data_IF_557732137179
#
_entry.id   IF_557732137179
#
_cell.length_a   1.000
_cell.length_b   1.000
_cell.length_c   1.000
_cell.angle_alpha   90.00
_cell.angle_beta   90.00
_cell.angle_gamma   90.00
#
_symmetry.space_group_name_H-M   'P 1'
#
loop_
_entity.id
_entity.type
_entity.pdbx_description
1 polymer ?
#
# COMPACT_ATOMS: atom_id res chain seq x y z
N UNK A 1 -36.88 -20.12 11.57
CA UNK A 1 -35.55 -20.38 11.24
C UNK A 1 -35.03 -19.78 12.79
N UNK A 2 -34.33 -20.48 13.09
CA UNK A 2 -33.93 -20.64 14.70
C UNK A 2 -32.62 -19.70 14.57
N UNK A 3 -32.05 -18.75 14.71
CA UNK A 3 -31.30 -17.69 14.82
C UNK A 3 -29.80 -18.47 14.99
N UNK A 4 -29.17 -18.60 13.65
CA UNK A 4 -27.55 -19.95 13.49
C UNK A 4 -26.48 -19.08 14.58
N UNK A 5 -26.01 -19.24 15.23
CA UNK A 5 -25.16 -18.95 16.71
C UNK A 5 -24.37 -18.04 15.47
N UNK A 6 -23.92 -16.84 16.26
CA UNK A 6 -23.01 -15.79 15.41
C UNK A 6 -21.64 -16.19 15.49
N UNK A 7 -21.30 -16.47 16.57
CA UNK A 7 -19.61 -17.30 17.03
C UNK A 7 -19.71 -18.01 15.72
N UNK A 8 -20.55 -19.40 15.64
CA UNK A 8 -20.34 -20.38 14.44
C UNK A 8 -20.43 -20.27 13.27
N UNK A 9 -21.04 -18.73 12.99
CA UNK A 9 -21.40 -18.63 11.12
C UNK A 9 -20.15 -18.16 11.05
N UNK A 10 -19.34 -17.21 11.95
CA UNK A 10 -18.37 -15.84 11.88
C UNK A 10 -16.79 -17.49 11.81
N UNK A 11 -17.16 -18.11 12.62
CA UNK A 11 -15.81 -19.29 12.72
C UNK A 11 -15.94 -20.18 11.32
N UNK A 12 -17.26 -20.20 10.56
CA UNK A 12 -17.43 -20.94 8.98
C UNK A 12 -16.91 -20.08 8.32
N UNK A 13 -17.53 -18.51 8.45
CA UNK A 13 -16.82 -17.41 7.38
C UNK A 13 -15.38 -17.39 7.41
N UNK A 14 -14.56 -17.81 8.50
CA UNK A 14 -13.13 -17.55 9.10
C UNK A 14 -12.54 -18.50 8.21
N UNK A 15 -12.79 -19.60 8.44
CA UNK A 15 -12.70 -20.93 7.62
C UNK A 15 -12.48 -20.65 5.86
N UNK A 16 -13.74 -20.38 5.62
CA UNK A 16 -13.81 -19.94 4.06
C UNK A 16 -13.32 -18.70 3.67
N UNK A 17 -12.96 -17.94 4.51
CA UNK A 17 -12.46 -16.74 4.16
C UNK A 17 -11.07 -16.40 3.63
N UNK A 18 -9.94 -17.25 4.73
CA UNK A 18 -8.39 -17.42 4.45
C UNK A 18 -8.06 -18.96 3.76
N UNK A 19 -7.64 -17.94 2.44
CA UNK A 19 -7.22 -19.02 1.65
C UNK A 19 -6.14 -20.11 1.86
N UNK A 20 -6.43 -21.20 1.99
CA UNK A 20 -5.76 -22.28 2.74
C UNK A 20 -4.46 -22.88 1.60
N UNK A 21 -4.39 -22.56 0.31
CA UNK A 21 -3.66 -22.20 -0.31
C UNK A 21 -3.32 -21.33 -1.34
N UNK A 22 -1.95 -21.15 -1.71
CA UNK A 22 -1.55 -20.23 -3.25
C UNK A 22 -1.84 -20.76 -4.40
N UNK A 23 -2.01 -19.63 -4.96
CA UNK A 23 -1.92 -20.01 -6.90
C UNK A 23 -1.38 -20.78 -7.50
N UNK A 24 -0.16 -20.92 -6.73
CA UNK A 24 1.26 -21.93 -7.08
C UNK A 24 1.45 -23.54 -6.54
N UNK A 25 0.35 -23.15 -5.74
CA UNK A 25 0.26 -24.76 -4.68
C UNK A 25 -0.29 -25.48 -5.69
N UNK A 26 -1.81 -24.91 -6.25
CA UNK A 26 -2.42 -25.55 -7.27
C UNK A 26 -1.20 -26.63 -8.67
N UNK A 27 -0.44 -26.00 -8.86
CA UNK A 27 0.48 -26.19 -9.78
C UNK A 27 1.75 -27.21 -8.88
N UNK A 28 1.93 -27.02 -7.80
CA UNK A 28 3.36 -27.49 -7.38
C UNK A 28 3.01 -29.34 -6.83
N UNK A 29 1.51 -29.44 -6.17
CA UNK A 29 0.69 -30.46 -5.67
C UNK A 29 0.87 -31.35 -7.04
N UNK A 30 1.09 -31.03 -8.36
CA UNK A 30 1.02 -31.79 -9.79
C UNK A 30 2.31 -32.28 -9.94
N UNK A 31 3.31 -31.83 -9.37
CA UNK A 31 4.95 -31.64 -9.80
C UNK A 31 5.27 -32.63 -8.33
N UNK A 32 5.28 -31.70 -7.36
CA UNK A 32 5.94 -32.69 -5.86
C UNK A 32 5.01 -32.73 -5.12
N UNK A 33 4.62 -34.23 -4.98
CA UNK A 33 3.88 -35.11 -3.98
C UNK A 33 4.40 -34.42 -2.46
N UNK A 34 3.59 -33.22 -1.75
CA UNK A 34 4.00 -33.23 -0.71
C UNK A 34 5.01 -32.80 0.26
N UNK A 35 5.71 -31.81 -0.54
CA UNK A 35 6.83 -31.47 0.11
C UNK A 35 6.73 -29.73 1.09
N UNK A 36 6.52 -29.72 1.96
CA UNK A 36 6.53 -28.56 2.79
C UNK A 36 7.32 -27.44 2.14
N UNK A 37 6.80 -26.44 1.76
CA UNK A 37 7.87 -25.22 1.13
C UNK A 37 8.04 -25.33 -0.21
N UNK A 38 7.73 -26.25 -0.87
CA UNK A 38 8.17 -26.35 -2.65
C UNK A 38 7.35 -25.15 -3.31
N UNK A 39 5.95 -24.99 -3.08
CA UNK A 39 5.25 -23.22 -3.87
C UNK A 39 6.27 -22.32 -3.91
N UNK A 40 6.66 -22.08 -2.83
CA UNK A 40 7.53 -21.01 -2.22
C UNK A 40 8.81 -21.25 -2.78
N UNK A 41 9.36 -22.05 -2.88
CA UNK A 41 10.69 -22.53 -3.86
C UNK A 41 10.24 -22.26 -5.38
N UNK A 42 9.37 -23.14 -5.78
CA UNK A 42 9.24 -22.65 -7.09
C UNK A 42 8.73 -21.21 -7.41
N UNK A 43 7.77 -20.61 -6.69
CA UNK A 43 7.25 -18.67 -6.85
C UNK A 43 8.88 -18.15 -6.92
N UNK A 44 10.01 -18.51 -5.92
CA UNK A 44 11.40 -17.88 -6.53
C UNK A 44 11.83 -18.10 -7.39
N UNK A 45 12.47 -19.69 -7.68
CA UNK A 45 12.66 -20.35 -9.12
C UNK A 45 12.12 -19.16 -10.21
N UNK A 46 10.87 -19.51 -10.38
CA UNK A 46 9.97 -18.86 -11.36
C UNK A 46 10.29 -16.93 -11.48
N UNK A 47 10.08 -16.47 -10.25
CA UNK A 47 11.03 -14.98 -10.33
C UNK A 47 12.60 -15.01 -10.53
N UNK A 48 13.11 -15.49 -10.10
CA UNK A 48 14.36 -15.21 -10.19
C UNK A 48 14.95 -15.36 -11.65
N UNK A 49 14.16 -16.65 -12.34
CA UNK A 49 14.62 -17.07 -13.87
C UNK A 49 14.24 -15.50 -14.69
N UNK A 50 12.60 -14.68 -14.19
CA UNK A 50 12.33 -13.82 -14.93
C UNK A 50 12.88 -12.64 -14.99
N UNK A 51 13.54 -12.26 -13.19
CA UNK A 51 14.07 -11.20 -13.20
C UNK A 51 15.41 -11.26 -13.96
N UNK A 52 15.95 -12.42 -13.94
CA UNK A 52 17.38 -12.88 -14.79
C UNK A 52 17.08 -12.61 -16.45
N UNK A 53 16.58 -12.71 -16.87
CA UNK A 53 15.29 -12.64 -18.34
C UNK A 53 15.54 -11.07 -18.49
N UNK A 54 14.94 -10.03 -17.81
CA UNK A 54 14.29 -8.87 -17.79
C UNK A 54 15.68 -8.19 -17.58
N UNK A 55 16.59 -8.67 -16.69
CA UNK A 55 18.09 -7.54 -16.95
C UNK A 55 18.76 -7.97 -18.28
N UNK A 56 18.66 -8.80 -18.71
CA UNK A 56 19.42 -9.63 -19.78
C UNK A 56 19.15 -8.51 -21.38
N UNK A 57 17.83 -8.66 -20.93
CA UNK A 57 16.85 -7.07 -22.47
C UNK A 57 17.51 -6.00 -21.77
N UNK A 58 17.18 -5.46 -20.37
CA UNK A 58 17.32 -4.28 -20.20
C UNK A 58 18.96 -4.18 -20.27
N UNK A 59 19.75 -5.05 -19.91
CA UNK A 59 21.46 -4.68 -20.00
C UNK A 59 21.67 -3.62 -21.60
N UNK A 60 20.60 -3.80 -22.35
CA UNK A 60 21.27 -3.47 -23.84
C UNK A 60 20.44 -1.68 -23.92
N UNK A 61 20.16 -1.31 -22.55
CA UNK A 61 19.85 0.08 -22.13
C UNK A 61 20.45 1.02 -21.74
N UNK A 62 20.47 0.42 -19.92
CA UNK A 62 21.29 0.79 -18.62
C UNK A 62 21.33 0.60 -17.93
N UNK A 63 22.45 0.38 -17.02
CA UNK A 63 22.28 -0.63 -15.80
C UNK A 63 21.27 -0.43 -14.58
N UNK A 64 21.60 0.89 -14.81
CA UNK A 64 20.14 1.35 -13.49
C UNK A 64 18.66 1.24 -14.41
N UNK A 65 18.61 0.89 -15.49
CA UNK A 65 17.21 0.33 -15.67
C UNK A 65 16.92 -1.29 -15.68
N UNK A 66 18.38 -1.54 -15.96
CA UNK A 66 18.43 -3.04 -16.02
C UNK A 66 18.14 -3.70 -14.41
N UNK A 67 18.53 -2.88 -13.68
CA UNK A 67 18.12 -3.18 -12.19
C UNK A 67 16.76 -2.87 -11.79
N UNK A 68 16.14 -1.68 -12.33
CA UNK A 68 14.70 -1.28 -11.69
C UNK A 68 13.78 -2.62 -12.48
N UNK A 69 14.08 -2.80 -14.19
CA UNK A 69 13.34 -3.99 -14.27
C UNK A 69 13.53 -4.96 -13.66
N UNK A 70 14.99 -5.62 -13.36
CA UNK A 70 15.02 -6.89 -12.60
C UNK A 70 14.20 -7.02 -11.10
N UNK A 71 13.94 -6.00 -10.32
CA UNK A 71 13.75 -5.63 -9.08
C UNK A 71 12.09 -5.62 -9.02
N UNK A 72 11.24 -4.77 -9.94
CA UNK A 72 10.04 -4.95 -10.51
C UNK A 72 9.93 -5.89 -11.08
N UNK A 73 10.00 -6.78 -11.75
CA UNK A 73 9.80 -8.25 -12.57
C UNK A 73 10.05 -9.39 -11.40
N UNK A 74 10.72 -9.58 -10.56
CA UNK A 74 11.28 -10.53 -9.99
C UNK A 74 10.12 -10.39 -8.19
N UNK A 75 10.19 -8.95 -8.05
CA UNK A 75 8.64 -8.93 -7.17
C UNK A 75 7.23 -8.98 -7.60
N UNK A 76 7.11 -8.20 -8.34
CA UNK A 76 5.67 -8.42 -9.38
C UNK A 76 5.74 -10.52 -9.31
N UNK A 77 6.41 -10.93 -10.27
CA UNK A 77 6.32 -12.29 -10.34
C UNK A 77 6.02 -13.19 -8.54
N UNK A 78 7.01 -12.86 -7.84
CA UNK A 78 6.92 -13.47 -6.56
C UNK A 78 5.80 -13.41 -6.19
N UNK A 79 4.93 -11.40 -5.76
CA UNK A 79 4.13 -11.51 -5.48
C UNK A 79 2.82 -12.16 -6.38
N UNK A 80 2.42 -11.99 -7.86
CA UNK A 80 1.59 -12.61 -8.32
C UNK A 80 1.81 -14.45 -7.88
N UNK A 81 2.87 -15.06 -8.00
CA UNK A 81 3.41 -16.48 -7.55
C UNK A 81 2.14 -16.61 -6.15
N UNK A 82 2.26 -16.34 -5.13
CA UNK A 82 1.63 -15.82 -3.89
C UNK A 82 0.09 -15.37 -3.66
N UNK A 83 -0.73 -15.10 -4.97
CA UNK A 83 -1.42 -14.66 -4.63
C UNK A 83 -2.57 -15.66 -4.28
N UNK A 84 -3.78 -15.85 -4.15
CA UNK A 84 -4.19 -16.44 -3.27
C UNK A 84 -5.51 -17.09 -4.74
N UNK A 85 -5.33 -16.39 -5.75
CA UNK A 85 -6.18 -17.20 -7.07
C UNK A 85 -5.38 -16.45 -8.23
N UNK A 86 -5.26 -17.08 -9.29
CA UNK A 86 -4.27 -16.92 -10.26
C UNK A 86 -5.05 -16.25 -11.04
N UNK A 87 -6.10 -15.35 -10.78
CA UNK A 87 -6.77 -14.13 -11.53
C UNK A 87 -6.02 -12.64 -10.66
N UNK A 88 -6.61 -13.19 -9.30
CA UNK A 88 -5.49 -12.22 -8.69
C UNK A 88 -4.15 -11.97 -8.75
N UNK A 89 -3.01 -12.97 -8.82
CA UNK A 89 -2.03 -13.18 -9.41
C UNK A 89 -1.48 -12.43 -11.01
N UNK A 90 -2.53 -12.73 -11.69
CA UNK A 90 -2.41 -11.65 -13.04
C UNK A 90 -2.75 -9.98 -12.21
N UNK A 91 -3.62 -9.96 -11.95
CA UNK A 91 -3.89 -8.25 -11.65
C UNK A 91 -2.64 -8.05 -10.51
N UNK A 92 -2.54 -8.33 -10.10
CA UNK A 92 -1.44 -8.02 -8.89
C UNK A 92 -0.07 -8.14 -9.72
N UNK A 93 0.33 -8.74 -10.69
CA UNK A 93 1.36 -7.93 -11.82
C UNK A 93 1.43 -7.10 -13.02
N UNK A 94 -0.23 -7.20 -13.12
CA UNK A 94 -0.15 -5.97 -13.93
C UNK A 94 -0.26 -4.55 -12.80
N UNK A 95 -0.52 -4.59 -12.00
CA UNK A 95 -0.06 -3.34 -10.79
C UNK A 95 1.71 -3.43 -10.48
N UNK A 96 1.84 -4.30 -10.44
CA UNK A 96 4.02 -3.96 -10.41
C UNK A 96 4.35 -3.89 -11.49
N UNK A 97 4.05 -4.16 -12.67
CA UNK A 97 3.95 -4.10 -13.60
C UNK A 97 3.91 -2.59 -14.10
N UNK A 98 2.83 -2.33 -13.72
CA UNK A 98 2.85 -0.21 -14.08
C UNK A 98 3.43 0.62 -13.49
N UNK A 99 3.52 0.18 -11.83
CA UNK A 99 4.94 0.44 -11.18
C UNK A 99 5.97 0.18 -11.76
N UNK A 100 6.65 -0.63 -12.18
CA UNK A 100 8.39 -0.77 -12.72
C UNK A 100 8.21 0.03 -13.69
N UNK A 101 7.20 0.18 -15.01
CA UNK A 101 7.26 0.77 -16.34
C UNK A 101 7.04 2.53 -15.68
N UNK A 102 6.40 2.99 -14.46
CA UNK A 102 6.45 3.94 -14.65
C UNK A 102 7.53 5.05 -13.51
N UNK A 103 8.32 4.18 -12.95
CA UNK A 103 9.68 4.15 -12.39
C UNK A 103 10.78 3.86 -13.48
N UNK A 104 10.86 3.36 -14.13
CA UNK A 104 11.75 3.30 -15.59
C UNK A 104 11.49 4.60 -16.50
N UNK A 105 10.48 4.93 -16.53
CA UNK A 105 9.79 5.74 -17.31
C UNK A 105 10.50 7.20 -16.88
N UNK A 106 9.79 7.57 -15.48
CA UNK A 106 10.56 8.82 -14.76
C UNK A 106 11.69 8.82 -14.50
N UNK A 107 13.09 7.70 -14.34
CA UNK A 107 14.32 7.41 -14.50
C UNK A 107 14.94 7.82 -15.74
N UNK A 108 14.01 7.65 -17.03
CA UNK A 108 14.77 7.48 -18.25
C UNK A 108 14.47 9.79 -18.33
N UNK A 109 13.11 9.93 -18.40
CA UNK A 109 13.42 11.73 -17.99
C UNK A 109 14.24 11.84 -17.19
N UNK A 110 14.50 12.38 -15.93
CA UNK A 110 15.50 12.87 -15.21
C UNK A 110 16.81 12.43 -15.46
N UNK A 111 17.27 11.29 -15.71
CA UNK A 111 18.67 11.01 -15.64
C UNK A 111 19.27 11.23 -17.04
N UNK A 112 18.41 11.18 -18.45
CA UNK A 112 19.22 11.28 -19.60
C UNK A 112 18.80 12.83 -20.10
N UNK A 113 18.59 14.02 -19.63
CA UNK A 113 18.36 15.13 -19.96
C UNK A 113 17.80 15.01 -21.27
N UNK A 114 17.13 14.48 -22.16
CA UNK A 114 17.46 14.17 -23.54
C UNK A 114 16.54 15.11 -23.55
N UNK A 115 16.53 15.67 -25.03
CA UNK A 115 16.13 16.36 -26.38
C UNK A 115 14.73 15.49 -26.96
N UNK A 116 13.91 14.45 -26.27
CA UNK A 116 12.94 14.03 -26.31
C UNK A 116 12.01 14.46 -25.44
N UNK A 117 11.78 15.60 -26.03
CA UNK A 117 10.12 15.64 -25.16
C UNK A 117 9.14 15.04 -25.80
N UNK A 118 9.03 13.68 -26.55
CA UNK A 118 8.32 12.93 -27.57
C UNK A 118 7.46 12.11 -26.77
N UNK A 119 8.27 10.96 -25.57
CA UNK A 119 8.23 9.81 -24.93
C UNK A 119 8.13 10.15 -23.29
N UNK A 120 7.63 11.25 -22.64
CA UNK A 120 7.32 11.09 -21.77
C UNK A 120 5.94 10.21 -21.48
N UNK A 121 5.57 9.18 -21.20
CA UNK A 121 4.35 8.49 -21.06
C UNK A 121 3.87 8.71 -19.51
N UNK A 122 2.54 9.58 -19.93
CA UNK A 122 2.26 9.80 -18.66
C UNK A 122 2.31 9.16 -17.44
N UNK A 123 1.70 8.55 -16.16
CA UNK A 123 1.70 7.76 -15.42
C UNK A 123 0.33 7.20 -15.14
N UNK A 124 -0.61 8.72 -15.69
CA UNK A 124 -2.25 8.55 -15.73
C UNK A 124 -2.24 7.39 -16.63
N UNK A 125 -1.72 7.62 -18.01
CA UNK A 125 -1.64 6.74 -19.56
C UNK A 125 -1.50 5.25 -18.69
N UNK A 126 -0.55 5.13 -17.95
CA UNK A 126 0.27 4.16 -17.68
C UNK A 126 -0.65 3.24 -16.73
N UNK A 127 -1.46 4.11 -15.80
CA UNK A 127 -2.56 4.00 -15.03
C UNK A 127 -3.86 3.33 -15.41
N UNK A 128 -4.45 3.65 -16.80
CA UNK A 128 -5.29 3.71 -17.50
C UNK A 128 -5.23 2.25 -18.22
N UNK A 129 -4.17 2.34 -18.86
CA UNK A 129 -4.10 0.89 -19.56
C UNK A 129 -3.69 -0.34 -18.89
N UNK A 130 -3.04 -0.27 -17.60
CA UNK A 130 -3.05 -1.21 -16.14
C UNK A 130 -4.39 -1.70 -15.98
N UNK A 131 -5.17 -0.39 -15.76
CA UNK A 131 -6.64 -0.83 -15.37
C UNK A 131 -7.29 -1.37 -16.73
N UNK A 132 -7.51 -1.16 -18.16
CA UNK A 132 -7.96 -1.57 -19.23
C UNK A 132 -7.78 -3.10 -18.97
N UNK A 133 -6.46 -3.32 -19.24
CA UNK A 133 -6.06 -4.89 -19.20
C UNK A 133 -6.76 -5.88 -17.57
N UNK A 134 -6.72 -5.01 -16.86
CA UNK A 134 -7.34 -5.87 -15.51
C UNK A 134 -8.55 -6.33 -15.68
N UNK A 135 -9.75 -5.05 -16.36
CA UNK A 135 -10.70 -5.50 -16.95
C UNK A 135 -11.23 -6.47 -17.72
N UNK A 136 -10.33 -6.29 -18.99
CA UNK A 136 -10.32 -7.15 -20.20
C UNK A 136 -10.69 -8.39 -19.54
N UNK A 137 -9.22 -8.67 -18.73
CA UNK A 137 -8.78 -10.16 -17.94
C UNK A 137 -10.32 -10.41 -16.86
N UNK A 138 -10.41 -9.79 -16.15
CA UNK A 138 -11.77 -10.25 -15.28
C UNK A 138 -12.94 -10.38 -16.40
N UNK A 139 -13.51 -9.54 -17.03
CA UNK A 139 -14.34 -10.18 -18.29
C UNK A 139 -13.91 -11.32 -18.48
N UNK A 140 -12.91 -11.76 -19.05
CA UNK A 140 -12.48 -12.69 -19.76
C UNK A 140 -12.52 -14.58 -18.67
N UNK A 141 -12.11 -14.13 -17.50
CA UNK A 141 -12.40 -15.12 -16.52
C UNK A 141 -13.32 -14.91 -15.80
N UNK A 142 -14.04 -14.56 -15.55
CA UNK A 142 -15.78 -14.43 -14.80
C UNK A 142 -17.21 -14.59 -16.00
N UNK A 143 -17.58 -15.75 -15.03
CA UNK A 143 -18.78 -16.56 -15.94
C UNK A 143 -19.92 -15.47 -15.37
N UNK A 144 -19.97 -15.10 -14.34
CA UNK A 144 -21.01 -14.38 -13.70
C UNK A 144 -20.62 -12.95 -13.68
N UNK A 145 -21.69 -11.84 -14.08
CA UNK A 145 -22.09 -10.69 -14.33
C UNK A 145 -21.28 -9.87 -12.79
N UNK A 146 -22.50 -10.32 -11.53
CA UNK A 146 -22.36 -9.70 -10.53
C UNK A 146 -20.69 -9.67 -10.01
N UNK A 147 -20.26 -11.14 -10.05
CA UNK A 147 -18.98 -11.74 -9.42
C UNK A 147 -17.94 -10.50 -10.48
N UNK A 148 -18.14 -10.57 -11.75
CA UNK A 148 -16.94 -9.55 -12.66
C UNK A 148 -16.84 -8.23 -12.09
N UNK A 149 -18.58 -7.56 -12.04
CA UNK A 149 -18.55 -6.14 -11.46
C UNK A 149 -18.13 -6.00 -10.15
N UNK A 150 -18.02 -6.92 -9.31
CA UNK A 150 -17.49 -6.93 -8.02
C UNK A 150 -15.87 -6.96 -7.74
N UNK A 151 -15.04 -7.59 -8.53
CA UNK A 151 -13.79 -7.95 -8.62
C UNK A 151 -13.07 -6.95 -9.48
N UNK A 152 -14.05 -6.06 -10.03
CA UNK A 152 -13.52 -4.87 -11.01
C UNK A 152 -13.99 -3.50 -10.67
N UNK A 153 -14.55 -3.88 -9.39
CA UNK A 153 -14.81 -2.25 -8.57
C UNK A 153 -13.64 -2.47 -7.44
N UNK A 154 -13.09 -3.57 -7.00
CA UNK A 154 -12.72 -4.14 -5.46
C UNK A 154 -10.79 -3.53 -6.60
N UNK A 155 -10.83 -4.01 -8.06
CA UNK A 155 -9.27 -3.68 -8.49
C UNK A 155 -9.35 -2.33 -8.86
N UNK A 156 -10.17 -1.57 -8.92
CA UNK A 156 -10.21 -0.44 -9.39
C UNK A 156 -9.96 0.81 -8.46
N UNK A 157 -10.53 0.29 -7.05
CA UNK A 157 -9.99 0.61 -5.81
C UNK A 157 -8.88 0.58 -5.25
N UNK A 158 -8.28 -0.90 -5.48
CA UNK A 158 -6.50 -0.83 -5.38
C UNK A 158 -5.60 -0.11 -5.97
N UNK A 159 -5.91 -0.12 -7.40
CA UNK A 159 -5.42 0.56 -8.49
C UNK A 159 -5.53 2.77 -7.84
N UNK A 160 -6.21 2.70 -7.75
CA UNK A 160 -6.66 4.27 -7.03
C UNK A 160 -5.85 4.39 -6.07
N UNK A 161 -6.22 3.46 -4.56
CA UNK A 161 -5.53 3.72 -3.16
C UNK A 161 -4.42 3.13 -3.17
N UNK A 162 -3.88 2.42 -4.33
CA UNK A 162 -2.00 1.97 -3.99
C UNK A 162 -1.58 1.91 -4.69
N UNK A 163 -1.68 1.58 -6.02
CA UNK A 163 -1.11 1.87 -7.47
C UNK A 163 -0.55 3.19 -7.60
N UNK A 164 -1.75 4.13 -7.94
CA UNK A 164 -1.63 5.22 -8.25
C UNK A 164 -0.89 6.47 -7.59
N UNK A 165 -1.03 5.92 -5.99
CA UNK A 165 -0.14 6.50 -4.69
C UNK A 165 1.15 6.46 -5.12
N UNK A 166 1.37 5.15 -4.92
CA UNK A 166 3.05 4.51 -4.96
C UNK A 166 3.07 5.04 -6.41
N UNK A 167 2.66 5.29 -7.49
CA UNK A 167 3.31 6.32 -8.54
C UNK A 167 3.75 7.53 -8.24
N UNK A 168 2.75 7.96 -7.86
CA UNK A 168 2.98 9.47 -6.80
C UNK A 168 4.31 9.74 -6.20
N UNK A 169 4.59 8.68 -5.08
CA UNK A 169 5.38 8.35 -4.45
C UNK A 169 7.41 8.41 -5.04
N UNK A 170 6.60 7.34 -6.10
CA UNK A 170 8.15 7.06 -7.23
C UNK A 170 8.28 7.89 -7.73
N UNK A 171 7.24 8.66 -8.61
CA UNK A 171 7.52 10.05 -8.89
C UNK A 171 9.16 11.40 -8.14
N UNK A 172 8.61 11.32 -6.69
CA UNK A 172 8.65 12.26 -6.31
C UNK A 172 10.09 11.98 -6.16
N UNK A 173 10.71 10.51 -6.10
CA UNK A 173 11.60 9.86 -4.58
C UNK A 173 12.79 9.71 -6.17
N UNK A 174 12.37 9.55 -7.62
CA UNK A 174 13.08 9.31 -8.41
C UNK A 174 13.51 10.99 -9.22
N UNK A 175 13.09 11.97 -8.60
CA UNK A 175 12.82 13.25 -9.27
C UNK A 175 14.57 13.63 -8.18
N UNK A 176 15.66 14.42 -9.66
CA UNK A 176 17.14 14.55 -8.97
C UNK A 176 16.79 15.38 -7.97
N UNK A 177 16.23 16.51 -7.81
CA UNK A 177 16.05 17.44 -6.67
C UNK A 177 15.53 16.59 -5.47
N UNK A 178 15.16 15.29 -5.25
CA UNK A 178 14.40 14.63 -4.10
C UNK A 178 15.60 14.54 -3.10
N UNK A 179 16.48 14.29 -3.82
CA UNK A 179 17.80 14.31 -2.52
C UNK A 179 18.59 15.53 -1.97
N UNK A 180 17.52 16.86 -2.39
CA UNK A 180 17.50 17.80 -1.34
C UNK A 180 16.35 18.24 -0.44
N UNK A 181 15.74 17.28 -0.42
CA UNK A 181 14.72 17.04 0.64
C UNK A 181 14.55 15.84 1.19
N UNK A 182 15.16 15.66 1.57
CA UNK A 182 15.37 14.01 3.07
C UNK A 182 14.72 14.74 4.35
N UNK A 183 15.16 15.93 4.44
CA UNK A 183 14.83 16.09 5.99
C UNK A 183 12.75 16.20 5.59
N UNK A 184 12.39 16.98 4.76
CA UNK A 184 11.17 17.31 4.80
C UNK A 184 10.15 15.86 4.72
N UNK A 185 10.93 14.77 3.44
CA UNK A 185 9.98 13.61 3.43
C UNK A 185 10.55 12.49 4.76
N UNK A 186 11.38 12.76 5.20
CA UNK A 186 11.40 12.02 6.88
C UNK A 186 10.57 12.47 7.64
N UNK A 187 10.74 13.87 7.60
CA UNK A 187 9.18 14.66 8.87
C UNK A 187 7.82 14.27 8.31
N UNK A 188 7.20 13.84 7.26
CA UNK A 188 6.04 12.83 6.99
C UNK A 188 6.26 11.66 7.39
N UNK A 189 7.41 10.90 7.19
CA UNK A 189 7.40 9.60 7.63
C UNK A 189 7.12 9.42 9.49
N UNK A 190 7.54 10.35 9.99
CA UNK A 190 8.31 10.53 11.10
C UNK A 190 6.75 11.01 12.29
N UNK A 191 6.11 12.00 11.22
CA UNK A 191 4.87 12.36 12.00
C UNK A 191 4.08 11.40 11.66
N UNK A 192 3.36 10.88 10.59
CA UNK A 192 2.33 9.77 10.78
C UNK A 192 2.90 8.84 11.25
N UNK A 193 3.89 8.15 11.20
CA UNK A 193 4.20 6.89 12.24
C UNK A 193 3.78 7.08 13.87
N UNK A 194 4.26 8.56 13.93
CA UNK A 194 4.03 9.02 15.06
C UNK A 194 2.46 9.09 15.93
N UNK A 195 1.93 9.53 14.49
CA UNK A 195 0.21 9.40 15.29
C UNK A 195 0.11 7.83 14.84
N UNK A 196 0.67 6.87 14.60
CA UNK A 196 0.22 5.42 14.24
C UNK A 196 0.64 4.93 15.69
N UNK A 197 1.82 5.00 16.15
CA UNK A 197 1.94 4.93 17.58
C UNK A 197 0.85 5.63 18.64
N UNK A 198 0.50 6.98 18.35
CA UNK A 198 -0.63 7.22 19.52
C UNK A 198 -2.28 6.45 19.33
N UNK A 199 -2.48 6.20 18.25
CA UNK A 199 -3.26 5.49 17.82
C UNK A 199 -3.03 3.65 18.76
N UNK A 200 -2.08 3.17 18.46
CA UNK A 200 -2.09 1.89 19.10
C UNK A 200 -1.64 2.12 20.67
N UNK A 201 -0.91 3.07 20.91
CA UNK A 201 -1.13 3.35 22.83
C UNK A 201 -2.86 3.64 23.15
N UNK A 202 -3.41 4.46 22.74
CA UNK A 202 -4.44 4.41 22.93
C UNK A 202 -5.51 3.45 22.75
N UNK A 203 -5.52 2.60 21.59
CA UNK A 203 -6.07 1.13 21.97
C UNK A 203 -5.95 0.10 22.67
N UNK A 204 -4.32 0.15 23.02
CA UNK A 204 -3.80 -0.75 23.87
C UNK A 204 -4.27 -0.51 25.54
N UNK A 205 -4.25 1.13 25.75
CA UNK A 205 -5.54 1.84 27.33
C UNK A 205 -6.39 1.60 27.69
N UNK A 206 -7.44 1.52 26.10
CA UNK A 206 -8.75 1.63 26.17
C UNK A 206 -9.26 0.16 26.26
N UNK A 207 -8.89 -0.73 25.42
CA UNK A 207 -9.26 -2.41 25.26
C UNK A 207 -8.58 -3.18 26.24
N UNK A 208 -7.44 -2.86 26.58
CA UNK A 208 -6.54 -3.75 27.21
C UNK A 208 -7.01 -3.18 29.18
N UNK A 209 -6.40 -2.03 29.22
CA UNK A 209 -6.09 -1.74 30.96
C UNK A 209 -7.70 -1.27 30.76
N UNK A 210 -8.31 -0.49 30.65
CA UNK A 210 -9.77 0.17 30.96
C UNK A 210 -10.34 -0.44 31.08
N UNK A 211 -10.50 -1.87 30.08
CA UNK A 211 -12.02 -2.95 30.33
C UNK A 211 -11.42 -3.55 31.79
N UNK A 212 -10.40 -3.85 32.11
CA UNK A 212 -9.96 -4.66 33.68
C UNK A 212 -10.34 -3.33 34.67
N UNK A 213 -10.22 -2.78 34.41
CA UNK A 213 -10.04 -1.68 35.78
C UNK A 213 -11.34 -0.94 35.79
N UNK A 214 -12.10 -0.60 34.97
CA UNK A 214 -13.42 0.60 34.91
C UNK A 214 -14.36 0.44 33.46
N UNK A 215 -15.18 -0.82 34.66
CA UNK A 215 -16.88 -1.03 33.99
C UNK A 215 -17.30 -0.03 33.67
N UNK A 216 -17.12 1.87 34.44
CA UNK A 216 -18.09 2.37 33.97
C UNK A 216 -17.71 2.63 32.38
N UNK A 217 -16.58 2.76 31.96
CA UNK A 217 -16.27 2.97 30.51
C UNK A 217 -17.33 1.89 29.23
N UNK A 218 -17.34 1.04 30.20
CA UNK A 218 -18.46 -0.03 28.84
C UNK A 218 -20.02 1.24 28.63
N UNK A 219 -20.42 1.89 29.25
CA UNK A 219 -21.52 2.77 28.48
C UNK A 219 -20.36 3.58 28.23
N UNK A 220 -19.46 4.49 27.63
CA UNK A 220 -19.01 5.43 26.88
C UNK A 220 -19.71 5.15 25.02
N UNK A 221 -20.08 6.26 24.64
CA UNK A 221 -20.69 6.29 23.12
C UNK A 221 -19.37 5.96 22.46
N UNK A 222 -19.85 4.92 21.55
CA UNK A 222 -18.46 4.61 20.77
C UNK A 222 -18.30 5.53 19.52
N UNK A 223 -19.03 6.67 19.81
CA UNK A 223 -18.59 7.84 19.11
C UNK A 223 -17.76 8.91 19.49
N UNK A 224 -17.97 8.86 20.84
CA UNK A 224 -16.96 9.86 21.78
C UNK A 224 -15.12 9.14 21.88
N UNK A 225 -15.77 7.65 22.25
CA UNK A 225 -14.10 6.91 21.79
C UNK A 225 -13.07 7.20 20.51
N UNK A 226 -14.17 7.08 19.62
CA UNK A 226 -13.74 7.24 17.91
C UNK A 226 -12.74 9.26 18.22
N UNK A 227 -13.81 9.91 18.56
CA UNK A 227 -12.99 11.29 18.95
C UNK A 227 -11.86 11.56 19.40
N UNK A 228 -11.96 10.56 20.83
CA UNK A 228 -10.77 10.91 21.47
C UNK A 228 -9.28 9.98 20.81
N UNK A 229 -9.36 8.63 19.97
CA UNK A 229 -8.66 8.50 19.45
C UNK A 229 -8.36 9.30 18.65
N UNK A 230 -8.74 9.93 17.63
CA UNK A 230 -8.36 10.57 16.47
C UNK A 230 -7.39 11.77 17.33
N UNK A 231 -8.23 12.53 18.42
CA UNK A 231 -7.49 13.43 19.00
C UNK A 231 -6.24 13.10 19.54
N UNK A 232 -5.90 12.37 20.18
CA UNK A 232 -4.76 11.32 20.43
C UNK A 232 -3.68 11.09 19.58
N UNK A 233 -4.34 10.88 18.78
CA UNK A 233 -3.43 10.37 17.64
C UNK A 233 -2.90 11.42 16.98
N UNK A 234 -3.50 12.59 16.53
CA UNK A 234 -3.54 13.50 16.31
C UNK A 234 -2.33 14.32 17.42
N UNK A 235 -2.49 14.16 18.43
CA UNK A 235 -1.38 14.75 19.38
C UNK A 235 -0.20 14.38 18.94
N UNK A 236 0.01 13.35 19.35
CA UNK A 236 0.92 12.41 19.34
C UNK A 236 1.76 12.67 17.46
N UNK A 237 1.20 12.69 16.11
CA UNK A 237 1.52 13.22 15.47
C UNK A 237 2.53 14.70 15.79
N UNK A 238 1.05 15.46 16.29
CA UNK A 238 1.86 16.80 16.34
C UNK A 238 3.26 16.66 17.08
N UNK A 239 3.75 15.58 18.23
CA UNK A 239 5.01 15.85 19.57
C UNK A 239 6.07 15.03 18.72
N UNK A 240 5.05 14.14 17.21
CA UNK A 240 6.57 13.49 16.64
C UNK A 240 7.22 14.88 15.97
N UNK A 241 6.19 15.63 15.05
CA UNK A 241 6.71 16.42 14.26
C UNK A 241 7.66 17.37 14.82
N UNK A 242 7.32 18.00 16.03
CA UNK A 242 8.27 19.08 16.93
C UNK A 242 9.36 18.10 17.26
N UNK A 243 9.01 17.14 17.99
CA UNK A 243 10.89 16.30 18.09
C UNK A 243 11.55 16.41 16.62
N UNK A 244 10.99 15.93 15.62
CA UNK A 244 11.68 15.69 14.09
C UNK A 244 12.42 17.04 13.78
N UNK A 245 11.76 18.03 14.14
CA UNK A 245 12.13 19.56 13.89
C UNK A 245 13.75 19.93 15.01
N UNK A 246 12.95 19.50 16.46
CA UNK A 246 14.38 19.63 17.24
C UNK A 246 15.77 18.68 17.06
N UNK A 247 15.63 17.82 16.06
CA UNK A 247 16.64 17.43 15.80
C UNK A 247 16.91 17.11 14.96
N UNK A 248 16.26 17.45 14.09
CA UNK A 248 16.72 18.20 12.37
C UNK A 248 17.28 19.40 12.28
N UNK A 249 17.10 20.11 13.56
CA UNK A 249 17.44 21.80 13.41
C UNK A 249 16.84 22.61 12.49
N UNK A 250 15.80 21.88 11.98
CA UNK A 250 15.02 22.62 10.44
C UNK A 250 13.85 23.48 11.21
N UNK A 251 14.31 24.52 10.42
CA UNK A 251 12.78 25.96 10.76
C UNK A 251 11.50 25.32 9.49
N UNK A 252 10.39 24.65 10.00
CA UNK A 252 9.69 24.37 8.81
C UNK A 252 8.75 25.80 8.65
N UNK A 253 8.37 26.26 7.94
CA UNK A 253 7.70 27.07 7.10
C UNK A 253 6.03 26.47 7.56
N UNK A 254 5.46 27.56 8.43
CA UNK A 254 3.64 27.42 8.72
C UNK A 254 3.04 26.81 7.73
N UNK A 255 3.19 26.57 6.55
CA UNK A 255 2.70 25.50 5.21
C UNK A 255 3.14 24.51 5.44
N UNK A 256 4.29 23.94 5.98
CA UNK A 256 5.07 22.58 6.08
C UNK A 256 3.75 22.01 7.30
N UNK A 257 3.43 22.77 8.48
CA UNK A 257 3.08 22.04 9.59
C UNK A 257 1.79 21.78 9.24
N UNK A 258 1.15 22.87 8.52
CA UNK A 258 -0.19 22.96 8.33
C UNK A 258 -0.54 21.23 7.16
N UNK A 259 0.19 21.63 5.93
CA UNK A 259 0.28 20.43 5.35
C UNK A 259 0.83 18.86 6.34
N UNK A 260 1.27 18.73 6.87
CA UNK A 260 1.11 17.96 7.98
C UNK A 260 0.52 17.22 9.08
N UNK A 261 -0.36 18.22 8.97
CA UNK A 261 -1.58 18.37 10.24
C UNK A 261 -2.51 17.39 9.15
N UNK A 262 -2.59 18.32 8.30
CA UNK A 262 -3.86 17.83 6.98
C UNK A 262 -3.57 16.27 6.60
N UNK A 263 -2.40 16.22 6.65
CA UNK A 263 -2.29 14.51 6.13
C UNK A 263 -2.19 13.72 7.30
N UNK A 264 -1.59 13.88 8.70
CA UNK A 264 -2.15 13.15 9.90
C UNK A 264 -3.83 12.63 10.32
N UNK A 265 -4.34 13.52 10.11
CA UNK A 265 -5.79 14.28 10.23
C UNK A 265 -6.30 13.39 9.20
N UNK A 266 -6.13 13.02 7.73
CA UNK A 266 -6.66 12.17 6.61
C UNK A 266 -6.34 10.86 6.68
N UNK A 267 -5.11 10.86 7.13
CA UNK A 267 -4.17 9.27 7.39
C UNK A 267 -5.22 8.94 8.19
N UNK A 268 -5.86 9.20 9.60
CA UNK A 268 -6.63 8.46 10.23
C UNK A 268 -8.18 8.37 10.29
N UNK A 269 -8.58 9.34 9.14
CA UNK A 269 -10.06 8.99 8.46
C UNK A 269 -9.43 8.24 7.28
N UNK A 270 -8.49 7.90 6.58
CA UNK A 270 -7.76 6.62 5.72
C UNK A 270 -7.93 5.32 6.49
N UNK A 271 -7.97 5.10 7.72
CA UNK A 271 -8.15 4.37 8.84
C UNK A 271 -9.63 4.00 9.05
N UNK A 272 -10.43 4.89 8.98
CA UNK A 272 -12.09 4.87 9.09
C UNK A 272 -12.26 4.23 7.67
N UNK A 273 -11.93 4.23 6.75
CA UNK A 273 -12.47 3.80 5.52
C UNK A 273 -12.07 2.39 5.23
N UNK A 274 -10.68 2.18 5.54
CA UNK A 274 -10.39 1.11 5.49
C UNK A 274 -11.21 -0.06 6.93
N UNK A 275 -11.52 0.15 8.05
CA UNK A 275 -12.59 -0.54 8.77
C UNK A 275 -13.91 -0.48 8.05
N UNK A 276 -14.25 0.41 7.29
CA UNK A 276 -15.45 0.40 6.52
C UNK A 276 -15.28 -0.91 5.60
N UNK A 277 -14.30 -0.84 4.92
CA UNK A 277 -14.12 -1.73 3.76
C UNK A 277 -13.93 -3.23 4.20
N UNK A 278 -13.38 -3.28 5.46
CA UNK A 278 -13.24 -4.51 6.18
C UNK A 278 -14.40 -5.03 6.54
N UNK A 279 -15.59 -3.94 6.68
CA UNK A 279 -16.67 -4.36 7.54
C UNK A 279 -18.05 -4.75 6.83
N UNK A 280 -18.22 -4.04 5.20
CA UNK A 280 -18.65 -4.21 3.81
C UNK A 280 -18.01 -5.61 3.15
N UNK A 281 -16.87 -6.03 3.31
CA UNK A 281 -16.65 -7.37 3.18
C UNK A 281 -16.34 -8.27 4.14
N UNK A 282 -17.16 -8.07 4.87
CA UNK A 282 -17.19 -8.89 6.07
C UNK A 282 -16.19 -9.86 6.95
N UNK A 283 -14.63 -9.04 6.53
CA UNK A 283 -13.24 -9.69 6.79
C UNK A 283 -13.31 -9.42 8.56
N UNK A 284 -13.28 -10.19 9.15
CA UNK A 284 -13.27 -10.38 10.38
C UNK A 284 -12.57 -9.02 11.13
N UNK A 285 -12.54 -8.41 11.78
CA UNK A 285 -11.50 -7.82 12.70
C UNK A 285 -10.89 -8.04 13.02
N UNK A 286 -9.54 -7.80 12.98
CA UNK A 286 -8.07 -8.39 13.83
C UNK A 286 -8.47 -9.95 15.38
N UNK A 287 -8.34 -10.63 14.54
CA UNK A 287 -8.17 -11.90 15.86
C UNK A 287 -6.30 -11.59 15.69
N UNK A 288 -6.08 -11.35 17.39
CA UNK A 288 -4.91 -10.92 17.63
C UNK A 288 -3.42 -12.15 17.52
N UNK A 289 -4.09 -13.21 17.33
CA UNK A 289 -3.39 -14.42 17.46
C UNK A 289 -2.41 -15.21 16.38
N UNK A 290 -3.08 -14.97 15.56
CA UNK A 290 -2.32 -15.53 14.05
C UNK A 290 -1.65 -15.06 12.98
N UNK A 291 -0.33 -14.82 12.72
CA UNK A 291 0.06 -14.36 11.76
C UNK A 291 -0.06 -15.56 10.84
N UNK A 292 -0.65 -14.98 9.48
CA UNK A 292 -0.50 -15.66 8.19
C UNK A 292 -0.09 -15.01 7.38
N UNK A 293 0.92 -15.50 6.29
CA UNK A 293 1.23 -14.54 5.38
C UNK A 293 0.13 -13.70 4.63
N UNK A 294 -1.39 -14.57 4.67
CA UNK A 294 -2.77 -13.62 4.38
C UNK A 294 -3.42 -12.56 5.05
N UNK A 295 -3.08 -12.76 6.41
CA UNK A 295 -3.52 -11.43 7.68
C UNK A 295 -2.96 -10.76 7.44
N UNK A 296 -3.52 -9.79 6.56
CA UNK A 296 -3.38 -8.40 6.33
C UNK A 296 -3.04 -7.24 6.45
N UNK A 297 -1.74 -7.50 7.88
CA UNK A 297 -1.37 -6.27 8.80
C UNK A 297 -0.80 -5.32 7.94
N UNK A 298 -0.25 -5.62 6.67
CA UNK A 298 0.71 -4.77 5.98
C UNK A 298 -0.27 -3.69 5.57
N UNK A 299 -1.39 -3.89 5.12
CA UNK A 299 -2.56 -2.51 3.77
C UNK A 299 -2.91 -2.02 5.58
N UNK A 300 -2.89 -2.39 6.87
CA UNK A 300 -3.67 -1.58 7.82
C UNK A 300 -2.49 -0.82 8.21
N UNK A 301 -0.65 -0.79 8.23
CA UNK A 301 -0.04 -0.23 8.80
C UNK A 301 0.53 0.37 7.49
N UNK A 302 0.22 0.42 6.10
CA UNK A 302 0.59 1.41 4.93
C UNK A 302 -0.33 2.51 4.68
N UNK A 303 -1.97 1.96 4.58
CA UNK A 303 -3.10 3.10 4.29
C UNK A 303 -2.44 3.82 5.01
N UNK A 304 -2.63 4.81 6.02
CA UNK A 304 -2.22 5.63 6.52
C UNK A 304 -1.25 6.54 5.93
N UNK A 305 -0.31 6.01 5.55
CA UNK A 305 0.92 6.68 4.54
C UNK A 305 0.25 7.15 3.37
N UNK A 306 -0.15 5.80 2.74
CA UNK A 306 -0.89 5.95 1.54
C UNK A 306 -1.61 7.55 1.08
N UNK A 307 -2.56 7.36 2.33
CA UNK A 307 -4.01 8.53 2.51
C UNK A 307 -3.30 9.56 2.56
N UNK A 308 -2.32 9.95 3.54
CA UNK A 308 -0.99 10.96 4.20
C UNK A 308 -0.51 12.09 3.22
N UNK A 309 0.01 10.31 2.22
CA UNK A 309 0.58 11.19 0.69
C UNK A 309 0.53 11.89 0.04
N UNK A 310 -1.35 11.91 -0.09
CA UNK A 310 -2.05 12.27 -0.69
C UNK A 310 -2.61 14.39 -0.67
N UNK A 311 -2.22 13.98 0.43
CA UNK A 311 -2.45 15.51 0.71
C UNK A 311 -1.25 15.93 1.38
N UNK A 312 -0.46 15.33 1.10
CA UNK A 312 1.45 16.30 1.68
C UNK A 312 2.15 16.23 0.19
N UNK A 313 1.10 15.35 -1.23
CA UNK A 313 2.07 15.20 -2.36
C UNK A 313 2.24 16.87 -3.12
N UNK A 314 0.98 17.55 -2.97
CA UNK A 314 1.07 18.68 -3.79
C UNK A 314 1.81 19.70 -3.30
N UNK A 315 2.09 19.78 -1.93
CA UNK A 315 2.80 20.51 -0.84
C UNK A 315 4.58 19.94 -1.49
N UNK A 316 4.59 18.55 -1.48
CA UNK A 316 6.15 18.67 -1.54
C UNK A 316 6.19 18.96 -3.35
N UNK A 317 5.69 18.58 -3.94
CA UNK A 317 6.00 19.01 -5.36
C UNK A 317 5.81 20.39 -5.58
N UNK A 318 5.50 21.83 -4.80
CA UNK A 318 5.28 22.81 -4.96
C UNK A 318 7.00 23.86 -4.36
N UNK A 319 7.42 22.55 -3.45
CA UNK A 319 8.88 22.91 -2.81
C UNK A 319 9.82 22.46 -3.32
N UNK A 320 9.51 21.13 -4.35
CA UNK A 320 10.38 20.80 -5.26
C UNK A 320 10.31 22.02 -6.47
N UNK A 321 9.44 22.54 -7.34
CA UNK A 321 9.52 23.22 -8.05
C UNK A 321 9.71 24.59 -7.54
N UNK A 322 9.69 24.96 -6.79
CA UNK A 322 10.36 26.30 -5.88
C UNK A 322 11.75 25.68 -5.93
N UNK A 323 12.10 25.09 -5.54
CA UNK A 323 13.97 24.61 -5.58
C UNK A 323 14.62 24.83 -6.99
N UNK A 324 13.66 24.19 -7.78
CA UNK A 324 14.33 24.18 -9.00
C UNK A 324 14.26 25.54 -10.03
N UNK A 325 13.38 26.72 -9.64
CA UNK A 325 13.52 28.20 -10.14
C UNK A 325 14.42 28.47 -9.35
N UNK A 326 15.37 27.97 -8.17
CA UNK A 326 16.33 28.86 -7.56
C UNK A 326 17.52 28.29 -8.09
N UNK A 327 17.81 27.39 -8.77
CA UNK A 327 19.12 26.61 -9.96
C UNK A 327 19.39 27.16 -10.70
N UNK A 328 18.23 28.33 -11.53
CA UNK A 328 18.12 28.58 -12.37
C UNK A 328 18.45 30.23 -13.03
#
# INVERSE_FOLDING_TARGET
MPRRDTAEYDRELLERMEPKMFAVNRMTDRLTKDVRGAAVTIALVAASIIATVSTIIAMHTNKTLATCAAVGSFAGVLSACLAPTRSDGVAILVHEGALTVTGMNTMIVHYTKSKLEMAVVDYLFVALASWAIIVILRIIVSKKMLECFLMVTLDTVALLHVTVILMEVLDFVDHPLANNLPFELASFFVTVASAELGHYVFNMVTCQLMHRLLWRWKHMSSRVSMVLDFIVSVLFGAVGMVIWMLVGDTDMSTWNIVALLGAVGLSQLGRSFISLIHETAMAPSWNRGTYSVWNNGIMELMNPFLVGWIVFYPYAKTILEAELSREK
#
